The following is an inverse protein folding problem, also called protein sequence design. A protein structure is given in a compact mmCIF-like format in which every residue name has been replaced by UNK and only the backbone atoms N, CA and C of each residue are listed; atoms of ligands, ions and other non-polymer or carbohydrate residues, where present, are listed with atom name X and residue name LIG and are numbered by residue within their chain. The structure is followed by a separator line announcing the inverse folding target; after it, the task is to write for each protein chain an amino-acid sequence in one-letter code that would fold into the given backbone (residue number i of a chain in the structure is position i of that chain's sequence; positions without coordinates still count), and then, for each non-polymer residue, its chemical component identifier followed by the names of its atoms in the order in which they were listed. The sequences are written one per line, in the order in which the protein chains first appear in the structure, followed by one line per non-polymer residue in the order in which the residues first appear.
data_IF_702625368697
#
_entry.id   IF_702625368697
#
_cell.length_a   1.000
_cell.length_b   1.000
_cell.length_c   1.000
_cell.angle_alpha   90.00
_cell.angle_beta   90.00
_cell.angle_gamma   90.00
#
_symmetry.space_group_name_H-M   'P 1'
#
loop_
_entity.id
_entity.type
_entity.pdbx_description
1 polymer ?
#
# COMPACT_ATOMS: atom_id res chain seq x y z
N UNK A 1 37.23 -10.55 37.69
CA UNK A 1 35.82 -9.98 37.06
C UNK A 1 36.41 -10.14 35.79
N UNK A 2 36.33 -11.01 34.88
CA UNK A 2 36.35 -10.88 33.68
C UNK A 2 34.46 -10.48 33.24
N UNK A 3 34.73 -9.13 32.31
CA UNK A 3 33.75 -8.57 31.65
C UNK A 3 32.86 -9.52 30.72
N UNK A 4 32.29 -10.53 30.97
CA UNK A 4 31.26 -10.76 29.95
C UNK A 4 31.00 -10.37 28.83
N UNK A 5 31.56 -10.09 27.43
CA UNK A 5 31.31 -9.85 26.52
C UNK A 5 30.14 -9.97 25.79
N UNK A 6 29.09 -9.45 26.67
CA UNK A 6 27.34 -9.72 26.22
C UNK A 6 27.00 -10.08 24.78
N UNK A 7 26.72 -10.68 24.40
CA UNK A 7 26.90 -11.25 22.80
C UNK A 7 25.43 -10.33 22.62
N UNK A 8 25.77 -9.58 21.28
CA UNK A 8 25.16 -9.21 20.68
C UNK A 8 24.30 -10.66 19.18
N UNK A 9 22.95 -10.70 20.01
CA UNK A 9 22.27 -11.72 18.80
C UNK A 9 21.72 -10.99 17.65
N UNK A 10 22.00 -11.48 16.52
CA UNK A 10 21.75 -10.68 15.38
C UNK A 10 20.05 -11.32 14.83
N UNK A 11 19.23 -10.88 14.78
CA UNK A 11 17.65 -11.19 14.41
C UNK A 11 17.09 -10.39 13.54
N UNK A 12 16.01 -9.87 13.32
CA UNK A 12 14.99 -8.79 12.76
C UNK A 12 13.89 -8.95 12.57
N UNK A 13 13.16 -7.72 12.80
CA UNK A 13 11.90 -7.29 12.95
C UNK A 13 11.17 -6.43 11.48
N UNK A 14 10.19 -5.90 11.82
CA UNK A 14 9.55 -5.37 11.01
C UNK A 14 10.34 -3.82 10.25
N UNK A 15 11.49 -3.63 11.18
CA UNK A 15 12.36 -2.51 11.00
C UNK A 15 13.46 -2.95 10.22
N UNK A 16 13.58 -3.62 10.19
CA UNK A 16 14.90 -4.58 9.19
C UNK A 16 15.78 -5.51 10.05
N UNK A 17 17.05 -5.86 9.72
CA UNK A 17 17.87 -6.33 10.18
C UNK A 17 18.53 -5.92 11.46
N UNK A 18 18.72 -6.52 12.45
CA UNK A 18 19.84 -5.69 13.60
C UNK A 18 19.88 -7.07 14.75
N UNK A 19 21.18 -6.08 15.64
CA UNK A 19 21.08 -6.93 16.80
C UNK A 19 20.47 -6.80 18.27
N UNK A 20 20.91 -7.63 19.00
CA UNK A 20 20.11 -6.84 20.35
C UNK A 20 20.55 -7.97 21.51
N UNK A 21 20.90 -7.02 22.49
CA UNK A 21 21.69 -7.51 23.59
C UNK A 21 20.58 -8.04 24.94
N UNK A 22 20.61 -9.03 25.06
CA UNK A 22 20.02 -9.82 25.69
C UNK A 22 20.93 -10.33 27.60
N UNK A 23 19.99 -9.58 28.55
CA UNK A 23 20.48 -9.55 29.89
C UNK A 23 19.08 -10.54 30.60
N UNK A 24 19.45 -10.87 31.68
CA UNK A 24 18.55 -12.30 32.45
C UNK A 24 17.14 -12.55 31.23
N UNK A 25 17.00 -13.12 30.07
CA UNK A 25 16.10 -13.24 29.63
C UNK A 25 15.34 -11.81 28.96
N UNK A 26 16.00 -10.43 28.78
CA UNK A 26 15.37 -9.64 28.33
C UNK A 26 16.49 -8.94 27.51
N UNK A 27 15.47 -8.04 26.68
CA UNK A 27 16.05 -7.64 25.54
C UNK A 27 16.43 -6.08 26.20
N UNK A 28 17.51 -5.61 26.30
CA UNK A 28 17.97 -4.25 27.25
C UNK A 28 18.24 -3.64 25.96
N UNK A 29 18.73 -3.85 24.80
CA UNK A 29 18.97 -3.10 23.46
C UNK A 29 19.14 -3.43 22.31
N UNK A 30 18.72 -2.58 21.69
CA UNK A 30 19.06 -2.80 20.00
C UNK A 30 20.29 -2.35 19.55
N UNK A 31 20.92 -3.06 18.24
CA UNK A 31 21.81 -2.79 17.87
C UNK A 31 21.64 -2.98 16.56
N UNK A 32 21.65 -1.70 15.62
CA UNK A 32 21.55 -1.37 14.34
C UNK A 32 22.30 -1.87 13.33
N UNK A 33 22.07 -2.65 12.16
CA UNK A 33 22.84 -3.42 11.86
C UNK A 33 23.63 -2.47 10.37
N UNK A 34 24.96 -2.92 10.97
CA UNK A 34 26.45 -2.03 10.79
C UNK A 34 26.70 -1.37 9.54
N UNK A 35 25.96 -2.37 8.19
CA UNK A 35 25.74 -1.24 6.88
C UNK A 35 24.60 -1.05 6.37
N UNK A 36 23.85 -0.91 7.32
CA UNK A 36 22.35 0.07 7.18
C UNK A 36 22.64 1.68 7.38
N UNK A 37 22.58 2.29 6.22
CA UNK A 37 23.05 3.62 6.07
C UNK A 37 21.93 4.52 6.74
N UNK A 38 20.65 3.89 7.06
CA UNK A 38 19.76 4.85 7.61
C UNK A 38 19.28 3.75 8.55
N UNK A 39 19.26 3.22 9.92
CA UNK A 39 18.47 2.54 10.60
C UNK A 39 17.26 3.19 10.94
N UNK A 40 16.16 2.26 10.77
CA UNK A 40 14.52 2.43 11.40
C UNK A 40 14.99 3.27 13.10
N UNK A 41 14.52 4.46 13.08
CA UNK A 41 14.52 4.46 14.18
C UNK A 41 13.31 3.76 15.22
N UNK A 42 12.45 3.30 14.48
CA UNK A 42 10.86 2.18 15.45
C UNK A 42 11.90 1.51 15.82
N UNK A 43 12.84 0.93 15.58
CA UNK A 43 14.15 -0.32 15.91
C UNK A 43 14.23 -0.22 17.68
N UNK A 44 14.16 1.56 18.62
CA UNK A 44 13.90 1.60 19.60
C UNK A 44 12.80 0.67 20.14
N UNK A 45 11.50 0.81 19.84
CA UNK A 45 10.35 0.38 20.19
C UNK A 45 10.85 -1.14 20.58
N UNK A 46 11.04 -2.20 20.04
CA UNK A 46 11.62 -3.32 20.13
C UNK A 46 11.95 -3.70 21.45
N UNK A 47 12.40 -2.74 22.22
CA UNK A 47 13.00 -3.20 23.58
C UNK A 47 11.82 -3.19 24.73
N UNK A 48 10.79 -2.31 24.58
CA UNK A 48 9.39 -1.88 25.20
C UNK A 48 8.47 -2.67 24.84
N UNK A 49 8.55 -3.04 23.25
CA UNK A 49 7.16 -3.98 22.78
C UNK A 49 7.44 -5.13 23.52
N UNK A 50 8.05 -5.96 24.19
CA UNK A 50 8.33 -7.42 24.30
C UNK A 50 7.14 -7.58 25.56
N UNK A 51 7.59 -6.66 26.36
CA UNK A 51 6.75 -6.50 28.08
C UNK A 51 5.74 -5.67 27.65
N UNK A 52 5.40 -4.88 26.96
CA UNK A 52 4.12 -3.39 27.23
C UNK A 52 2.85 -4.40 27.43
N UNK A 53 2.49 -3.14 28.18
CA UNK A 53 0.72 -3.88 28.65
C UNK A 53 -0.06 -3.78 28.04
N UNK A 54 -0.13 -3.85 26.20
CA UNK A 54 -1.14 -3.48 25.22
C UNK A 54 -0.23 -4.71 24.70
N UNK A 55 0.28 -5.76 25.29
CA UNK A 55 0.81 -6.70 24.54
C UNK A 55 -0.83 -8.03 25.06
N UNK A 56 -1.43 -8.67 24.59
CA UNK A 56 -2.00 -9.73 24.62
C UNK A 56 -1.35 -11.08 25.14
N UNK A 57 -1.45 -11.42 26.40
CA UNK A 57 -0.78 -12.32 26.92
C UNK A 57 -1.25 -13.51 27.35
N UNK A 58 -2.56 -13.80 26.79
CA UNK A 58 -3.86 -15.01 27.17
C UNK A 58 -4.99 -14.95 26.01
N UNK A 59 -5.34 -15.84 25.31
CA UNK A 59 -6.27 -15.59 24.76
C UNK A 59 -7.65 -15.51 25.42
N UNK A 60 -8.51 -14.69 24.79
CA UNK A 60 -9.79 -13.95 25.34
C UNK A 60 -10.47 -14.28 24.91
N UNK A 61 -11.84 -14.56 25.19
CA UNK A 61 -13.42 -15.06 25.05
C UNK A 61 -14.49 -13.89 24.96
N UNK A 62 -15.18 -13.29 23.90
CA UNK A 62 -16.06 -11.92 24.52
C UNK A 62 -17.30 -13.02 25.38
N UNK A 63 -17.44 -12.45 26.79
CA UNK A 63 -18.63 -12.92 28.06
C UNK A 63 -19.70 -13.01 27.16
N UNK A 64 -20.19 -12.27 26.18
CA UNK A 64 -21.29 -12.53 25.98
C UNK A 64 -21.86 -14.22 24.78
N UNK A 65 -20.28 -14.09 24.33
CA UNK A 65 -20.07 -15.33 23.24
C UNK A 65 -20.31 -16.89 24.12
N UNK A 66 -19.51 -16.70 24.95
CA UNK A 66 -19.55 -17.52 26.38
C UNK A 66 -21.14 -17.92 26.63
N UNK A 67 -21.47 -17.25 26.85
CA UNK A 67 -23.29 -16.59 27.47
C UNK A 67 -24.30 -17.30 26.65
N UNK A 68 -24.00 -16.97 25.46
CA UNK A 68 -25.22 -16.99 24.01
C UNK A 68 -24.85 -17.55 23.08
N UNK A 69 -23.28 -18.00 22.82
CA UNK A 69 -23.14 -18.72 22.06
C UNK A 69 -22.58 -17.87 20.55
N UNK A 70 -22.48 -18.62 19.09
CA UNK A 70 -22.29 -17.71 18.56
C UNK A 70 -23.27 -17.28 17.70
N UNK A 71 -23.47 -16.04 16.64
CA UNK A 71 -24.53 -15.16 16.02
C UNK A 71 -24.58 -13.52 16.11
N UNK A 72 -25.37 -13.30 15.45
CA UNK A 72 -25.61 -11.74 15.48
C UNK A 72 -25.60 -11.19 17.03
N UNK A 73 -25.24 -10.05 17.22
CA UNK A 73 -25.29 -9.11 18.14
C UNK A 73 -24.36 -7.48 18.21
N UNK A 74 -25.43 -6.59 18.69
CA UNK A 74 -25.37 -5.26 19.13
C UNK A 74 -23.87 -5.25 19.88
N UNK A 75 -23.57 -6.01 20.76
CA UNK A 75 -22.88 -6.15 21.82
C UNK A 75 -21.00 -6.21 21.57
N UNK A 76 -20.93 -6.47 20.52
CA UNK A 76 -19.41 -6.55 19.78
C UNK A 76 -18.85 -5.07 20.04
N UNK A 77 -17.94 -5.06 20.44
CA UNK A 77 -17.12 -3.86 20.98
C UNK A 77 -17.75 -3.01 22.26
N UNK A 78 -18.15 -3.74 22.80
CA UNK A 78 -19.04 -3.63 23.98
C UNK A 78 -19.05 -4.40 25.19
N UNK A 79 -18.69 -5.81 25.16
CA UNK A 79 -18.85 -7.17 25.79
C UNK A 79 -17.09 -7.07 26.49
N UNK A 80 -17.13 -7.13 27.49
CA UNK A 80 -15.93 -7.47 28.32
C UNK A 80 -15.04 -8.93 27.42
N UNK A 81 -13.90 -9.34 27.58
CA UNK A 81 -13.60 -10.43 27.28
C UNK A 81 -13.10 -11.09 28.50
N UNK A 82 -12.88 -12.48 28.59
CA UNK A 82 -12.43 -13.61 29.59
C UNK A 82 -11.50 -14.19 28.82
N UNK A 83 -10.28 -14.45 29.80
CA UNK A 83 -8.86 -14.93 29.56
C UNK A 83 -9.53 -16.25 29.64
N UNK A 84 -8.83 -17.19 28.99
CA UNK A 84 -9.09 -18.84 29.07
C UNK A 84 -7.56 -19.24 28.81
N UNK A 85 -7.76 -20.80 28.81
CA UNK A 85 -6.50 -21.35 28.56
C UNK A 85 -6.22 -21.53 27.00
N UNK A 86 -5.13 -21.93 26.73
CA UNK A 86 -4.82 -22.23 25.27
C UNK A 86 -5.50 -23.09 24.40
N UNK A 87 -5.74 -24.48 25.59
CA UNK A 87 -6.05 -25.57 25.14
C UNK A 87 -7.95 -25.33 24.88
N UNK A 88 -8.49 -24.26 25.73
CA UNK A 88 -9.94 -24.52 25.96
C UNK A 88 -10.00 -23.52 24.45
N UNK A 89 -9.04 -22.05 24.03
CA UNK A 89 -9.28 -21.89 23.26
C UNK A 89 -9.51 -22.40 21.84
N UNK A 90 -8.15 -23.16 21.58
CA UNK A 90 -8.22 -24.16 20.06
C UNK A 90 -9.31 -24.71 19.91
N UNK A 91 -9.74 -25.39 21.48
CA UNK A 91 -10.89 -25.95 21.00
C UNK A 91 -12.39 -25.27 20.33
N UNK A 92 -12.51 -24.82 21.57
CA UNK A 92 -13.60 -23.59 20.74
C UNK A 92 -13.51 -23.19 19.31
N UNK A 93 -12.24 -22.72 19.30
CA UNK A 93 -12.26 -22.24 17.53
C UNK A 93 -12.31 -23.64 16.55
N UNK A 94 -11.48 -24.91 16.97
CA UNK A 94 -11.93 -25.66 16.22
C UNK A 94 -13.52 -26.56 16.07
N UNK A 95 -14.28 -26.22 17.04
CA UNK A 95 -15.95 -26.86 17.12
C UNK A 95 -16.61 -25.41 16.48
N UNK A 96 -16.47 -24.41 16.52
CA UNK A 96 -16.95 -23.33 16.06
C UNK A 96 -16.42 -23.33 14.10
N UNK A 97 -15.23 -23.43 13.85
CA UNK A 97 -14.74 -23.83 12.36
C UNK A 97 -16.20 -25.30 11.60
N UNK A 98 -15.38 -26.25 12.39
CA UNK A 98 -16.04 -27.51 12.14
C UNK A 98 -17.49 -27.05 11.91
N UNK A 99 -18.63 -26.45 12.50
CA UNK A 99 -19.77 -26.28 12.80
C UNK A 99 -20.43 -25.57 11.46
N UNK A 100 -19.26 -24.17 11.46
CA UNK A 100 -19.72 -23.59 10.20
C UNK A 100 -19.54 -24.26 8.77
N UNK A 101 -18.57 -24.69 8.48
CA UNK A 101 -18.19 -25.74 7.68
C UNK A 101 -18.93 -27.10 7.38
N UNK A 102 -19.35 -27.71 8.14
CA UNK A 102 -20.44 -28.78 8.07
C UNK A 102 -22.12 -28.20 7.67
N UNK A 103 -22.54 -26.88 8.62
CA UNK A 103 -23.85 -26.51 8.75
C UNK A 103 -24.06 -25.67 7.20
N UNK A 104 -22.84 -24.94 6.60
CA UNK A 104 -23.34 -23.94 6.23
C UNK A 104 -22.18 -24.13 4.88
N UNK A 105 -21.06 -24.86 4.67
CA UNK A 105 -20.21 -24.97 3.58
C UNK A 105 -18.32 -23.88 3.64
N UNK A 106 -17.67 -24.35 3.03
CA UNK A 106 -16.83 -23.71 3.62
C UNK A 106 -16.60 -22.17 2.66
N UNK A 107 -17.25 -21.96 1.82
CA UNK A 107 -17.78 -20.69 1.04
C UNK A 107 -18.67 -19.91 2.22
N UNK A 108 -18.78 -20.22 3.10
CA UNK A 108 -19.49 -18.98 4.44
C UNK A 108 -17.79 -18.70 5.63
N UNK A 109 -17.03 -18.99 5.43
CA UNK A 109 -16.12 -19.08 6.03
C UNK A 109 -15.12 -17.55 5.39
N UNK A 110 -14.73 -16.50 6.24
CA UNK A 110 -14.29 -15.51 5.03
C UNK A 110 -12.64 -15.35 6.53
N UNK A 111 -11.48 -15.74 5.33
CA UNK A 111 -10.31 -15.66 6.05
C UNK A 111 -9.95 -14.32 5.37
N UNK A 112 -9.55 -13.36 6.42
CA UNK A 112 -8.71 -12.04 6.17
C UNK A 112 -7.57 -11.94 7.14
N UNK A 113 -6.66 -10.97 6.42
CA UNK A 113 -5.01 -10.59 7.07
C UNK A 113 -4.58 -9.80 6.05
N UNK A 114 -4.19 -8.38 6.87
CA UNK A 114 -3.14 -7.30 6.47
C UNK A 114 -1.85 -7.73 7.28
N UNK A 115 -1.38 -9.16 7.85
CA UNK A 115 -0.24 -9.26 8.38
C UNK A 115 1.17 -9.43 7.22
N UNK A 116 1.98 -8.54 7.13
CA UNK A 116 3.33 -8.69 6.66
C UNK A 116 4.15 -9.88 7.05
N UNK A 117 4.77 -10.23 6.50
CA UNK A 117 6.26 -10.89 7.44
C UNK A 117 7.18 -10.15 7.60
N UNK A 118 7.74 -10.23 8.48
CA UNK A 118 9.06 -9.47 8.90
C UNK A 118 10.48 -9.59 9.22
N UNK A 119 10.33 -11.23 9.03
CA UNK A 119 11.74 -11.81 8.74
C UNK A 119 11.62 -13.42 8.01
N UNK A 120 11.22 -13.00 6.77
CA UNK A 120 11.18 -14.59 6.71
C UNK A 120 9.21 -14.81 6.49
N UNK A 121 8.99 -16.08 6.36
CA UNK A 121 7.44 -16.13 6.04
C UNK A 121 7.12 -17.42 6.27
N UNK A 122 7.48 -18.55 7.47
CA UNK A 122 7.44 -19.49 8.10
C UNK A 122 6.34 -19.52 9.12
N UNK A 123 6.81 -17.99 10.00
CA UNK A 123 5.50 -17.68 10.88
C UNK A 123 4.81 -16.37 10.41
N UNK A 124 4.84 -15.86 9.38
CA UNK A 124 3.75 -15.10 9.19
C UNK A 124 2.08 -15.67 9.08
N UNK A 125 1.54 -14.18 9.65
CA UNK A 125 0.25 -15.08 9.99
C UNK A 125 -0.91 -15.57 8.95
N UNK A 126 -0.90 -14.53 7.65
CA UNK A 126 -1.21 -14.84 6.38
C UNK A 126 -0.71 -16.09 5.97
N UNK A 127 0.31 -16.14 5.96
CA UNK A 127 0.83 -18.13 5.15
C UNK A 127 -0.23 -18.91 6.44
N UNK A 128 0.01 -18.76 8.07
CA UNK A 128 -0.63 -19.61 8.85
C UNK A 128 -1.75 -20.10 8.44
N UNK A 129 -2.79 -18.86 8.32
CA UNK A 129 -4.13 -18.99 8.40
C UNK A 129 -4.91 -19.52 6.98
N UNK A 130 -4.14 -19.25 5.88
CA UNK A 130 -4.21 -19.77 4.51
C UNK A 130 -4.05 -20.85 4.64
N UNK A 131 -2.63 -21.10 5.07
CA UNK A 131 -2.47 -22.93 5.23
C UNK A 131 -3.64 -24.03 6.05
N UNK A 132 -4.00 -23.33 7.04
CA UNK A 132 -5.32 -23.98 8.00
C UNK A 132 -6.72 -24.17 7.51
N UNK A 133 -7.24 -22.59 6.80
CA UNK A 133 -8.25 -22.65 6.13
C UNK A 133 -8.55 -24.24 4.82
N UNK A 134 -7.37 -23.91 3.94
CA UNK A 134 -7.43 -24.46 2.86
C UNK A 134 -7.08 -26.13 3.56
N UNK A 135 -6.46 -26.78 4.31
CA UNK A 135 -6.29 -28.05 4.53
C UNK A 135 -8.00 -28.41 5.51
N UNK A 136 -8.38 -27.56 6.05
CA UNK A 136 -9.81 -28.05 6.14
C UNK A 136 -11.29 -27.55 5.66
N UNK A 137 -10.63 -27.51 3.68
CA UNK A 137 -11.73 -27.67 3.06
C UNK A 137 -11.43 -26.36 2.25
N UNK A 138 -11.28 -25.19 2.55
CA UNK A 138 -11.15 -23.71 1.93
C UNK A 138 -11.72 -22.75 2.61
N UNK A 139 -12.17 -21.90 1.79
CA UNK A 139 -12.49 -20.65 2.46
C UNK A 139 -12.68 -19.44 1.00
N UNK A 140 -13.67 -18.64 1.45
CA UNK A 140 -13.59 -16.97 1.04
C UNK A 140 -12.98 -16.39 0.86
N UNK A 141 -11.87 -16.48 0.07
CA UNK A 141 -10.61 -15.39 0.38
C UNK A 141 -10.47 -13.96 -0.34
N UNK A 142 -9.93 -12.71 0.52
CA UNK A 142 -9.52 -11.76 0.19
C UNK A 142 -8.94 -11.42 -0.99
N UNK A 143 -8.52 -10.53 -1.61
CA UNK A 143 -8.19 -9.96 -3.04
C UNK A 143 -8.06 -8.99 -2.80
N UNK A 144 -6.86 -8.55 -3.59
CA UNK A 144 -6.17 -6.85 -3.41
C UNK A 144 -5.44 -6.70 -2.12
N UNK A 145 -5.20 -5.02 -1.95
CA UNK A 145 -4.36 -4.76 -0.64
C UNK A 145 -5.02 -3.14 -0.87
N UNK A 146 -5.21 -2.72 0.73
CA UNK A 146 -5.63 -1.04 0.68
C UNK A 146 -3.75 -0.50 -0.08
N UNK A 147 -3.27 -0.93 -0.23
CA UNK A 147 -1.43 -0.27 -0.90
C UNK A 147 -1.87 0.21 -1.93
N UNK A 148 -2.36 -0.36 -2.74
CA UNK A 148 -2.12 -0.47 -4.24
C UNK A 148 -3.09 -1.39 -5.22
N UNK A 149 -3.78 -2.23 -4.58
CA UNK A 149 -4.94 -2.34 -5.09
C UNK A 149 -5.96 -1.98 -6.76
N UNK A 150 -5.60 -0.73 -6.30
CA UNK A 150 -6.53 0.15 -7.62
C UNK A 150 -5.00 -0.27 -8.95
N UNK A 151 -4.14 -0.18 -8.46
CA UNK A 151 -2.97 0.20 -9.38
C UNK A 151 -2.89 -1.60 -9.85
N UNK A 152 -2.79 -2.69 -9.20
CA UNK A 152 -3.12 -4.03 -9.55
C UNK A 152 -4.29 -3.77 -10.22
N UNK A 153 -5.09 -3.56 -10.62
CA UNK A 153 -6.53 -3.75 -11.06
C UNK A 153 -5.91 -3.09 -12.67
N UNK A 154 -5.79 -1.66 -12.41
CA UNK A 154 -6.06 -0.57 -13.45
C UNK A 154 -4.58 -0.78 -14.67
N UNK A 155 -3.76 -1.15 -14.26
CA UNK A 155 -2.32 -1.16 -14.72
C UNK A 155 -2.11 -2.54 -15.88
N UNK A 156 -3.19 -3.50 -15.60
CA UNK A 156 -3.05 -4.40 -16.87
C UNK A 156 -3.30 -3.64 -18.29
N UNK A 157 -4.85 -2.79 -18.10
CA UNK A 157 -5.91 -2.44 -18.58
C UNK A 157 -4.97 -1.32 -19.57
N UNK A 158 -3.52 -0.75 -18.78
CA UNK A 158 -2.83 0.46 -19.60
C UNK A 158 -1.90 0.14 -20.09
N UNK A 159 -1.02 -0.38 -19.80
CA UNK A 159 0.31 -1.22 -19.62
C UNK A 159 0.77 -2.23 -19.92
N UNK A 160 -0.56 -3.55 -20.18
CA UNK A 160 -0.33 -4.79 -19.93
C UNK A 160 0.10 -4.96 -18.65
N UNK A 161 0.74 -5.19 -17.61
CA UNK A 161 1.33 -5.51 -16.77
C UNK A 161 1.03 -4.52 -15.73
N UNK A 162 0.70 -4.83 -14.17
CA UNK A 162 1.08 -4.52 -12.72
C UNK A 162 2.61 -4.37 -12.14
N UNK A 163 2.95 -5.49 -12.52
CA UNK A 163 4.27 -5.99 -12.27
C UNK A 163 5.71 -4.86 -12.61
N UNK A 164 6.23 -5.19 -13.58
CA UNK A 164 6.78 -4.10 -13.78
C UNK A 164 7.02 -2.46 -13.76
N UNK A 165 5.78 -2.20 -13.55
CA UNK A 165 5.43 -0.49 -12.51
C UNK A 165 5.74 -0.87 -11.07
N UNK A 166 5.26 -1.79 -10.84
CA UNK A 166 5.22 -2.07 -8.85
C UNK A 166 6.60 -2.98 -8.64
N UNK A 167 6.78 -3.44 -9.20
CA UNK A 167 8.35 -3.96 -8.51
C UNK A 167 9.52 -4.09 -9.14
N UNK A 168 9.62 -3.43 -10.22
CA UNK A 168 10.54 -2.57 -11.40
C UNK A 168 10.81 -0.98 -11.79
N UNK A 169 10.38 0.34 -11.14
CA UNK A 169 10.43 0.99 -10.94
C UNK A 169 11.57 1.44 -11.36
N UNK A 170 12.11 2.71 -11.97
CA UNK A 170 13.38 3.45 -11.86
C UNK A 170 14.19 3.54 -10.43
N UNK A 171 15.45 2.56 -10.91
CA UNK A 171 15.97 2.82 -9.38
C UNK A 171 16.47 4.02 -9.16
N UNK A 172 16.95 4.15 -7.56
CA UNK A 172 17.28 5.30 -7.10
C UNK A 172 18.56 5.88 -7.79
N UNK A 173 19.72 5.10 -7.60
CA UNK A 173 20.82 4.95 -8.76
C UNK A 173 20.82 5.83 -9.69
N UNK A 174 19.52 5.18 -10.57
CA UNK A 174 19.69 6.06 -11.96
C UNK A 174 18.59 7.13 -12.05
N UNK A 175 17.96 7.78 -10.73
CA UNK A 175 17.55 8.93 -10.62
C UNK A 175 18.19 9.45 -10.06
N UNK A 176 19.10 9.19 -9.09
CA UNK A 176 20.62 9.76 -9.21
C UNK A 176 21.16 10.84 -9.98
N UNK A 177 21.56 9.85 -11.18
CA UNK A 177 22.56 9.78 -12.48
C UNK A 177 22.07 10.32 -13.56
N UNK A 178 20.86 10.39 -13.43
CA UNK A 178 20.13 10.83 -14.83
C UNK A 178 18.63 11.96 -14.53
N UNK A 179 18.13 11.92 -13.54
CA UNK A 179 17.06 12.73 -13.36
C UNK A 179 17.58 14.06 -13.07
N UNK A 180 16.87 15.27 -13.47
CA UNK A 180 16.72 16.66 -13.29
C UNK A 180 15.32 17.17 -12.38
N UNK A 181 14.60 16.77 -13.05
CA UNK A 181 13.14 17.19 -11.86
C UNK A 181 12.33 15.87 -11.83
N UNK A 182 11.99 15.67 -10.64
CA UNK A 182 11.10 15.12 -9.63
C UNK A 182 9.61 15.41 -9.46
N UNK A 183 8.68 15.56 -10.39
CA UNK A 183 7.38 15.93 -9.70
C UNK A 183 6.64 14.76 -9.18
N UNK A 184 6.65 14.74 -7.64
CA UNK A 184 6.23 13.80 -6.94
C UNK A 184 4.65 13.91 -6.52
N UNK A 185 3.74 13.41 -7.32
CA UNK A 185 2.46 13.65 -6.30
C UNK A 185 2.04 12.37 -5.41
N UNK A 186 1.39 12.92 -4.28
CA UNK A 186 1.50 12.70 -3.03
C UNK A 186 2.86 12.48 -2.45
N UNK A 187 3.79 13.35 -2.81
CA UNK A 187 5.53 12.93 -2.10
C UNK A 187 6.12 12.17 -2.06
N UNK A 188 7.25 12.21 -1.56
CA UNK A 188 8.12 10.42 -0.98
C UNK A 188 8.75 10.60 0.78
N UNK A 189 7.33 10.06 1.64
CA UNK A 189 7.49 10.34 2.80
C UNK A 189 8.34 9.80 3.35
N UNK A 190 9.16 9.81 4.30
CA UNK A 190 10.54 9.34 4.60
C UNK A 190 9.62 7.88 5.85
N UNK A 191 8.78 8.52 6.36
CA UNK A 191 8.14 7.76 7.58
C UNK A 191 7.48 5.91 6.90
N UNK A 192 7.09 6.34 6.12
CA UNK A 192 6.62 4.77 5.61
C UNK A 192 7.94 3.30 4.77
N UNK A 193 8.96 4.37 4.83
CA UNK A 193 10.21 3.36 3.88
C UNK A 193 11.06 2.49 4.60
N UNK A 194 10.24 2.96 6.02
CA UNK A 194 11.28 1.74 7.32
C UNK A 194 11.05 0.14 7.56
N UNK A 195 9.66 -0.31 6.23
CA UNK A 195 9.63 -1.53 6.19
C UNK A 195 9.25 -1.79 4.89
N UNK A 196 9.01 -3.27 4.29
CA UNK A 196 9.31 -3.73 3.18
C UNK A 196 8.21 -5.35 3.80
N UNK A 197 7.22 -5.66 2.42
CA UNK A 197 6.96 -6.88 2.78
C UNK A 197 7.78 -8.07 2.48
N UNK A 198 7.85 -8.78 3.53
CA UNK A 198 9.00 -9.57 3.73
C UNK A 198 10.30 -9.68 3.97
N UNK A 199 10.24 -8.28 4.85
CA UNK A 199 11.32 -7.53 5.36
C UNK A 199 12.31 -7.03 4.36
N UNK A 200 13.18 -6.07 5.31
CA UNK A 200 14.64 -5.11 4.90
C UNK A 200 15.59 -5.23 5.03
N UNK A 201 16.46 -5.57 4.79
CA UNK A 201 18.04 -5.35 5.45
C UNK A 201 18.61 -3.78 5.81
N UNK A 202 18.39 -3.32 4.59
CA UNK A 202 19.10 -2.14 4.77
C UNK A 202 18.10 -0.61 4.03
N UNK A 203 18.00 0.47 4.82
CA UNK A 203 17.19 1.62 4.81
C UNK A 203 18.17 2.33 3.68
N UNK A 204 17.54 2.46 2.07
CA UNK A 204 18.11 3.30 1.26
C UNK A 204 17.34 4.50 1.04
N UNK A 205 16.54 4.86 1.45
CA UNK A 205 15.79 5.81 0.39
C UNK A 205 15.76 7.45 0.82
N UNK A 206 16.02 7.74 2.32
CA UNK A 206 16.68 8.67 2.94
C UNK A 206 18.15 9.15 2.31
N UNK A 207 19.00 8.29 1.78
CA UNK A 207 20.18 8.42 1.57
C UNK A 207 20.79 8.75 0.56
N UNK A 208 19.56 8.31 -0.68
CA UNK A 208 19.27 8.47 -2.26
C UNK A 208 18.74 9.65 -2.04
N UNK A 209 17.73 10.29 -1.24
CA UNK A 209 17.43 11.63 -1.77
C UNK A 209 18.47 12.63 -1.52
N UNK A 210 18.82 12.45 -0.22
CA UNK A 210 20.30 13.61 0.11
C UNK A 210 21.19 13.70 -1.05
N UNK A 211 21.59 12.33 -1.87
CA UNK A 211 22.51 12.20 -2.78
C UNK A 211 21.86 12.74 -4.23
N UNK A 212 20.52 12.85 -4.63
CA UNK A 212 19.88 13.62 -5.67
C UNK A 212 20.14 15.22 -5.15
N UNK A 213 19.21 15.18 -4.03
CA UNK A 213 19.45 16.99 -3.23
C UNK A 213 20.77 17.16 -4.30
N UNK A 214 21.67 16.70 -3.33
CA UNK A 214 23.36 17.21 -3.45
C UNK A 214 23.62 17.47 -5.08
N UNK A 215 23.29 16.14 -6.35
CA UNK A 215 23.60 15.95 -7.61
C UNK A 215 22.69 17.59 -7.92
N UNK A 216 21.80 17.83 -7.30
CA UNK A 216 21.15 18.92 -7.84
C UNK A 216 19.82 18.89 -8.71
N UNK A 217 19.28 17.57 -8.50
CA UNK A 217 17.97 17.25 -8.71
C UNK A 217 17.18 18.15 -8.28
N UNK A 218 16.06 18.31 -8.68
CA UNK A 218 15.04 19.62 -8.11
C UNK A 218 13.72 18.35 -7.89
N UNK A 219 12.90 18.83 -6.92
CA UNK A 219 11.67 18.52 -6.29
C UNK A 219 10.48 19.22 -6.76
N UNK A 220 9.52 18.91 -7.24
CA UNK A 220 8.13 19.24 -6.65
C UNK A 220 7.00 18.43 -6.50
N UNK A 221 7.08 18.93 -5.18
CA UNK A 221 6.00 18.39 -4.07
C UNK A 221 5.01 18.60 -4.32
N UNK A 222 3.65 17.74 -5.04
CA UNK A 222 2.39 17.89 -5.30
C UNK A 222 1.57 17.13 -3.72
N UNK A 223 1.49 18.00 -2.95
CA UNK A 223 0.83 17.31 -1.69
C UNK A 223 0.50 18.13 -0.73
N UNK A 224 -0.88 17.87 -0.19
CA UNK A 224 -1.50 18.92 0.86
C UNK A 224 -0.39 18.94 1.65
N UNK A 225 0.48 18.18 2.26
CA UNK A 225 1.42 18.04 3.53
C UNK A 225 2.73 18.09 2.78
N UNK A 226 3.79 19.28 3.76
CA UNK A 226 4.81 19.61 3.30
C UNK A 226 5.81 18.93 3.26
N UNK A 227 5.72 17.60 4.72
CA UNK A 227 6.46 16.78 5.07
C UNK A 227 6.39 15.71 4.48
N UNK A 228 5.91 15.33 3.29
CA UNK A 228 6.10 14.04 2.35
C UNK A 228 6.85 14.05 1.69
N UNK A 229 7.92 15.23 1.97
CA UNK A 229 9.06 14.79 1.30
C UNK A 229 10.34 15.10 3.01
N UNK A 230 10.98 14.77 3.10
CA UNK A 230 12.11 14.67 3.89
C UNK A 230 12.50 16.37 4.20
N UNK A 231 12.67 17.32 5.47
CA UNK A 231 13.12 18.36 5.69
C UNK A 231 14.29 18.80 4.97
N UNK A 232 15.40 17.72 4.76
CA UNK A 232 16.09 18.30 4.35
C UNK A 232 16.46 18.26 2.93
N UNK A 233 15.55 17.81 2.39
CA UNK A 233 15.69 17.74 0.46
C UNK A 233 14.64 19.38 0.31
N UNK A 234 15.40 20.04 -0.65
CA UNK A 234 15.09 21.01 -1.52
C UNK A 234 13.55 20.99 -2.27
N UNK A 235 12.85 21.26 -2.22
CA UNK A 235 11.59 21.15 -3.20
C UNK A 235 10.98 22.56 -3.39
N UNK A 236 10.21 23.11 -4.67
CA UNK A 236 8.77 23.58 -4.54
C UNK A 236 8.10 23.03 -4.31
N UNK A 237 6.87 23.62 -3.29
CA UNK A 237 5.81 22.61 -2.80
C UNK A 237 4.74 23.22 -3.15
N UNK A 238 3.78 22.67 -3.96
CA UNK A 238 2.48 22.77 -4.48
C UNK A 238 1.53 21.96 -3.80
N UNK A 239 0.90 23.07 -2.29
CA UNK A 239 -0.13 22.20 -1.37
C UNK A 239 -1.23 22.18 -2.54
N UNK A 240 -1.24 21.01 -2.77
CA UNK A 240 -2.91 20.35 -3.69
C UNK A 240 -3.85 20.23 -2.95
N UNK A 241 -5.11 20.48 -3.17
CA UNK A 241 -6.30 19.93 -2.41
C UNK A 241 -6.43 18.52 -2.36
N UNK A 242 -6.31 18.13 -1.40
CA UNK A 242 -6.36 16.48 -1.52
C UNK A 242 -7.79 16.10 -2.37
N UNK A 243 -7.40 15.06 -3.11
CA UNK A 243 -8.13 14.13 -4.28
C UNK A 243 -8.57 15.19 -5.69
N UNK A 244 -7.53 15.98 -5.81
CA UNK A 244 -7.68 17.05 -6.68
C UNK A 244 -6.18 17.34 -7.83
N UNK A 245 -5.63 15.70 -7.89
CA UNK A 245 -4.29 15.82 -7.95
C UNK A 245 -4.44 15.23 -9.97
N UNK A 246 -5.43 15.29 -9.92
CA UNK A 246 -5.83 14.45 -11.61
C UNK A 246 -5.97 16.16 -12.33
N UNK A 247 -6.80 17.13 -11.65
CA UNK A 247 -7.06 18.68 -12.05
C UNK A 247 -5.98 18.91 -12.27
N UNK A 248 -4.71 19.08 -11.67
CA UNK A 248 -3.71 19.24 -11.92
C UNK A 248 -2.73 19.01 -12.87
N UNK A 249 -2.89 17.30 -12.69
CA UNK A 249 -2.06 16.37 -14.44
C UNK A 249 -2.96 17.09 -15.58
N UNK A 250 -4.18 17.15 -15.48
CA UNK A 250 -4.61 17.37 -16.83
C UNK A 250 -4.58 19.12 -17.28
N UNK A 251 -4.36 19.94 -16.58
CA UNK A 251 -4.28 21.06 -16.86
C UNK A 251 -2.49 21.33 -17.34
N UNK A 252 -1.63 20.76 -16.58
CA UNK A 252 -0.33 20.40 -16.84
C UNK A 252 0.08 19.67 -18.07
N UNK A 253 -1.00 18.68 -18.52
CA UNK A 253 -1.29 18.21 -20.02
C UNK A 253 -1.50 19.05 -20.99
N UNK A 254 -2.86 20.39 -20.64
CA UNK A 254 -3.23 21.07 -21.41
C UNK A 254 -2.18 21.97 -22.23
N UNK A 255 -1.52 22.33 -20.91
CA UNK A 255 -0.28 23.17 -20.98
C UNK A 255 0.62 22.60 -22.17
N UNK A 256 1.17 21.54 -22.17
CA UNK A 256 1.92 20.74 -23.29
C UNK A 256 1.79 20.78 -24.26
N UNK A 257 0.08 20.14 -24.47
CA UNK A 257 -0.17 20.70 -25.87
C UNK A 257 -0.57 21.54 -26.54
N UNK A 258 -1.16 22.91 -25.96
CA UNK A 258 -0.69 23.77 -26.47
C UNK A 258 -0.09 24.55 -26.52
N UNK A 259 0.91 24.61 -25.80
CA UNK A 259 2.03 25.12 -26.15
C UNK A 259 3.47 24.51 -26.61
N UNK A 260 2.55 23.17 -27.62
CA UNK A 260 3.58 22.15 -28.83
C UNK A 260 4.55 21.75 -28.18
N UNK A 261 4.92 21.38 -26.44
CA UNK A 261 5.58 20.84 -26.03
C UNK A 261 5.49 19.16 -25.60
N UNK A 262 4.39 18.54 -25.54
CA UNK A 262 4.59 17.17 -25.83
C UNK A 262 4.87 16.37 -27.68
N UNK A 263 5.88 15.28 -26.97
CA UNK A 263 6.49 14.59 -27.82
C UNK A 263 5.53 13.52 -28.72
N UNK A 264 5.20 14.22 -29.91
CA UNK A 264 4.26 13.28 -30.98
C UNK A 264 4.64 12.57 -31.74
N UNK A 265 5.68 12.47 -31.65
CA UNK A 265 6.87 11.34 -32.34
C UNK A 265 6.43 9.77 -30.93
N UNK A 266 6.85 10.06 -29.96
CA UNK A 266 6.72 9.34 -29.18
C UNK A 266 4.86 9.00 -28.90
N UNK A 267 4.46 9.56 -28.84
CA UNK A 267 2.58 9.53 -28.51
C UNK A 267 2.46 8.38 -29.49
N UNK A 268 2.41 9.02 -31.33
CA UNK A 268 2.46 8.35 -32.51
C UNK A 268 3.12 7.15 -32.37
N UNK A 269 4.18 6.58 -31.65
CA UNK A 269 4.95 5.42 -31.82
C UNK A 269 4.56 4.35 -30.58
N UNK A 270 4.09 4.80 -29.78
CA UNK A 270 4.07 4.27 -28.42
C UNK A 270 3.00 3.81 -27.77
N UNK A 271 1.81 4.81 -27.99
CA UNK A 271 0.48 4.96 -27.36
C UNK A 271 -0.45 4.95 -28.50
N UNK A 272 -2.16 4.45 -28.07
CA UNK A 272 -2.99 4.35 -28.58
C UNK A 272 -4.30 5.33 -27.69
N UNK A 273 -4.91 5.77 -29.09
CA UNK A 273 -6.03 6.62 -28.27
C UNK A 273 -5.14 7.80 -27.57
N UNK A 274 -4.28 8.34 -27.64
CA UNK A 274 -3.67 9.39 -27.59
C UNK A 274 -4.83 10.74 -27.65
N UNK A 275 -5.17 11.17 -29.30
CA UNK A 275 -6.52 11.74 -29.74
C UNK A 275 -7.63 11.76 -28.80
N UNK A 276 -7.97 10.82 -28.13
CA UNK A 276 -8.77 11.04 -27.46
C UNK A 276 -8.27 11.59 -26.37
N UNK A 277 -7.55 11.46 -25.68
CA UNK A 277 -7.20 11.84 -24.24
C UNK A 277 -6.64 13.54 -24.63
N UNK A 278 -6.27 14.01 -26.00
CA UNK A 278 -6.12 15.32 -25.94
C UNK A 278 -7.78 16.09 -26.74
N UNK A 279 -8.46 15.22 -27.09
CA UNK A 279 -9.67 15.75 -27.52
C UNK A 279 -10.15 16.15 -26.41
N UNK A 280 -9.89 15.02 -24.95
CA UNK A 280 -10.58 15.68 -23.47
C UNK A 280 -9.94 16.56 -22.92
N UNK A 281 -8.86 16.77 -22.74
CA UNK A 281 -8.16 18.22 -22.19
C UNK A 281 -8.27 18.88 -22.77
N UNK A 282 -8.29 19.15 -24.04
CA UNK A 282 -8.47 20.31 -24.95
C UNK A 282 -9.94 20.58 -24.63
N UNK A 283 -10.81 20.07 -24.33
CA UNK A 283 -12.20 20.40 -23.90
C UNK A 283 -13.27 20.48 -25.35
N UNK A 284 -12.60 19.61 -26.30
CA UNK A 284 -13.19 19.52 -27.51
C UNK A 284 -14.12 18.29 -27.78
N UNK A 285 -14.23 17.65 -26.67
CA UNK A 285 -15.18 16.42 -26.57
C UNK A 285 -16.32 17.04 -25.47
N UNK A 286 -15.92 17.47 -24.71
CA UNK A 286 -17.42 17.66 -23.73
C UNK A 286 -17.29 19.43 -23.58
N UNK A 287 -16.61 20.14 -24.18
CA UNK A 287 -16.78 21.67 -24.25
C UNK A 287 -16.46 22.47 -22.99
N UNK A 288 -15.20 21.48 -22.64
CA UNK A 288 -14.24 22.73 -21.32
C UNK A 288 -13.04 21.91 -21.46
N UNK A 289 -12.42 22.96 -21.29
CA UNK A 289 -10.78 22.69 -21.99
C UNK A 289 -10.24 22.59 -20.22
N UNK A 290 -9.27 21.32 -20.15
CA UNK A 290 -8.84 21.75 -18.58
C UNK A 290 -7.91 22.13 -18.35
N UNK A 291 -7.74 23.35 -18.65
CA UNK A 291 -6.36 24.78 -18.98
C UNK A 291 -6.34 24.74 -17.47
N UNK A 292 -5.15 25.71 -17.13
CA UNK A 292 -4.66 26.09 -16.11
C UNK A 292 -6.09 26.65 -15.18
N UNK A 293 -6.34 27.60 -15.46
CA UNK A 293 -7.34 28.35 -14.56
C UNK A 293 -8.31 27.69 -14.46
N UNK A 294 -8.82 26.45 -15.11
CA UNK A 294 -9.99 25.10 -14.75
C UNK A 294 -9.33 24.74 -13.67
N UNK A 295 -8.35 24.14 -13.78
CA UNK A 295 -7.08 23.37 -12.48
C UNK A 295 -7.47 24.28 -11.35
N UNK A 296 -6.64 25.57 -11.47
CA UNK A 296 -6.51 26.51 -10.67
C UNK A 296 -7.33 26.83 -9.43
N UNK A 297 -8.82 26.94 -10.01
CA UNK A 297 -10.08 26.73 -8.98
C UNK A 297 -10.04 25.09 -8.38
N UNK A 298 -9.96 24.51 -8.21
CA UNK A 298 -9.82 23.02 -8.08
C UNK A 298 -8.68 22.61 -7.02
N UNK A 299 -7.57 22.85 -7.59
CA UNK A 299 -6.68 22.40 -6.94
C UNK A 299 -6.15 23.44 -5.68
N UNK A 300 -6.00 24.61 -6.21
CA UNK A 300 -6.05 26.41 -5.52
C UNK A 300 -4.56 26.33 -5.43
N UNK A 301 -3.73 25.64 -6.70
CA UNK A 301 -2.57 26.43 -7.24
C UNK A 301 -2.48 27.35 -8.13
N UNK A 302 -1.86 28.54 -7.98
CA UNK A 302 -1.96 29.42 -9.11
C UNK A 302 -1.26 28.97 -10.48
N UNK A 303 -2.31 29.66 -11.41
CA UNK A 303 -2.48 29.05 -13.01
C UNK A 303 -0.79 29.26 -13.08
N UNK A 304 -0.21 30.13 -13.21
CA UNK A 304 0.72 30.67 -13.35
C UNK A 304 1.65 29.53 -12.93
N UNK A 305 1.83 28.98 -11.61
CA UNK A 305 2.78 28.09 -11.21
C UNK A 305 2.25 26.71 -12.23
N UNK A 306 1.73 26.51 -12.52
CA UNK A 306 0.96 25.49 -13.20
C UNK A 306 1.97 25.30 -14.81
N UNK A 307 1.63 26.43 -15.31
CA UNK A 307 2.24 26.35 -16.66
C UNK A 307 3.45 26.69 -16.28
N UNK A 308 3.95 27.23 -15.22
CA UNK A 308 5.92 27.23 -15.16
C UNK A 308 5.85 25.65 -14.72
N UNK A 309 5.68 24.81 -14.08
CA UNK A 309 5.49 23.40 -14.11
C UNK A 309 5.97 23.12 -15.30
N UNK A 310 4.60 23.14 -15.88
CA UNK A 310 4.40 21.86 -17.20
C UNK A 310 5.64 22.37 -18.19
N UNK A 311 5.92 23.64 -18.27
CA UNK A 311 7.29 24.23 -18.84
C UNK A 311 8.49 23.85 -18.95
N UNK A 312 8.79 23.64 -17.54
CA UNK A 312 9.75 22.91 -16.72
C UNK A 312 10.12 21.39 -16.92
N UNK A 313 8.91 20.65 -16.74
CA UNK A 313 8.71 19.45 -16.88
C UNK A 313 9.24 18.82 -18.19
N UNK A 314 9.01 19.67 -19.61
CA UNK A 314 9.52 19.38 -21.09
C UNK A 314 10.52 19.98 -20.93
N UNK A 315 11.06 20.75 -20.27
CA UNK A 315 12.50 21.60 -20.45
C UNK A 315 13.98 20.51 -20.21
N UNK A 316 13.42 19.65 -19.07
CA UNK A 316 14.31 18.47 -18.32
C UNK A 316 14.17 17.17 -18.62
N UNK A 317 15.29 16.33 -18.14
CA UNK A 317 14.94 14.97 -17.87
C UNK A 317 13.79 14.81 -16.33
N UNK A 318 12.67 14.45 -16.66
CA UNK A 318 11.71 14.67 -15.69
C UNK A 318 11.15 12.76 -15.44
N UNK A 319 11.22 13.04 -13.70
CA UNK A 319 10.22 11.54 -13.33
C UNK A 319 9.20 12.25 -12.83
N UNK A 320 7.65 11.96 -13.33
CA UNK A 320 7.04 12.02 -12.80
C UNK A 320 6.38 10.82 -11.64
N UNK A 321 6.04 10.87 -10.59
CA UNK A 321 5.82 10.12 -9.15
C UNK A 321 4.44 9.88 -9.22
N UNK A 322 3.53 8.79 -8.75
CA UNK A 322 2.85 8.90 -7.94
C UNK A 322 2.71 7.98 -6.84
N UNK A 323 2.28 8.50 -5.38
CA UNK A 323 2.15 7.48 -4.54
C UNK A 323 1.19 6.59 -4.56
N UNK A 324 1.29 5.38 -3.97
CA UNK A 324 0.46 4.70 -3.15
C UNK A 324 -0.94 5.04 -2.93
N UNK A 325 -0.95 6.29 -2.28
CA UNK A 325 -2.09 6.73 -1.32
C UNK A 325 -3.20 7.61 -2.18
N UNK A 326 -2.80 8.35 -3.29
CA UNK A 326 -3.14 8.73 -4.01
C UNK A 326 -4.85 7.82 -4.99
N UNK A 327 -5.13 6.68 -4.89
CA UNK A 327 -6.05 5.98 -4.77
C UNK A 327 -6.89 5.61 -4.13
N UNK A 328 -6.70 6.48 -2.75
CA UNK A 328 -7.78 6.32 -1.60
C UNK A 328 -8.86 7.29 -1.90
N UNK A 329 -9.28 7.69 -2.94
CA UNK A 329 -10.35 8.16 -3.16
C UNK A 329 -11.42 7.95 -4.23
N UNK A 330 -12.65 8.08 -3.95
CA UNK A 330 -13.14 8.41 -5.92
C UNK A 330 -13.14 8.13 -6.64
N UNK A 331 -12.83 7.14 -7.47
CA UNK A 331 -12.23 7.20 -8.90
C UNK A 331 -10.47 7.53 -8.72
N UNK A 332 -10.49 6.25 -7.91
CA UNK A 332 -8.67 6.52 -7.57
C UNK A 332 -7.72 5.48 -8.45
N UNK A 333 -8.46 5.14 -9.60
CA UNK A 333 -7.52 4.68 -10.73
C UNK A 333 -7.04 5.97 -11.83
N UNK A 334 -7.87 7.17 -11.40
CA UNK A 334 -7.51 8.14 -12.38
C UNK A 334 -6.40 8.88 -12.37
N UNK A 335 -5.91 8.97 -10.74
CA UNK A 335 -4.56 9.48 -10.58
C UNK A 335 -3.26 8.56 -11.12
N UNK A 336 -3.59 7.46 -11.11
CA UNK A 336 -2.31 6.55 -11.78
C UNK A 336 -2.54 6.67 -13.29
N UNK A 337 -3.37 6.81 -13.92
CA UNK A 337 -3.80 6.81 -15.37
C UNK A 337 -3.30 8.07 -15.95
N UNK A 338 -3.60 9.02 -15.07
CA UNK A 338 -3.57 10.76 -15.81
C UNK A 338 -1.72 10.83 -15.60
N UNK A 339 -1.62 10.08 -14.32
CA UNK A 339 0.13 10.49 -14.33
C UNK A 339 0.89 9.73 -15.19
N UNK A 340 0.75 8.26 -15.62
CA UNK A 340 1.08 7.66 -16.81
C UNK A 340 0.80 8.37 -18.50
N UNK A 341 -0.40 8.72 -18.42
CA UNK A 341 -0.51 9.96 -19.71
C UNK A 341 0.19 10.93 -19.41
N UNK A 342 0.74 11.99 -18.42
CA UNK A 342 1.47 13.14 -18.79
C UNK A 342 2.93 12.85 -18.66
N UNK A 343 3.54 11.41 -18.40
CA UNK A 343 4.85 11.14 -18.61
C UNK A 343 4.75 10.32 -19.76
N UNK A 344 3.42 10.05 -20.55
CA UNK A 344 3.63 9.78 -22.38
C UNK A 344 3.51 11.10 -22.82
N UNK A 345 3.06 12.00 -22.69
CA UNK A 345 3.05 13.43 -23.14
C UNK A 345 4.67 14.09 -23.17
N UNK A 346 5.44 14.07 -22.27
CA UNK A 346 6.55 14.62 -21.96
C UNK A 346 7.40 13.39 -22.88
N UNK A 347 7.24 12.47 -23.53
CA UNK A 347 8.10 11.09 -24.40
C UNK A 347 9.34 10.37 -23.87
N UNK A 348 9.49 10.35 -22.53
CA UNK A 348 10.45 10.02 -21.64
C UNK A 348 10.33 8.69 -21.13
N UNK A 349 9.35 8.02 -21.12
CA UNK A 349 9.34 6.77 -20.84
C UNK A 349 10.03 5.57 -21.17
N UNK A 350 10.81 5.01 -20.68
CA UNK A 350 12.17 4.07 -21.18
C UNK A 350 13.53 4.90 -21.67
N UNK A 351 13.25 5.95 -21.12
CA UNK A 351 14.87 6.89 -20.57
C UNK A 351 15.22 6.95 -19.38
N UNK A 352 16.89 6.97 -19.03
CA UNK A 352 16.86 6.44 -18.00
C UNK A 352 17.03 8.16 -17.15
N UNK A 353 16.28 8.06 -15.95
CA UNK A 353 15.46 8.53 -15.04
C UNK A 353 14.31 9.97 -15.36
N UNK A 354 14.20 9.21 -16.67
CA UNK A 354 12.70 9.60 -17.04
C UNK A 354 11.74 8.88 -16.88
N UNK A 355 10.41 9.53 -17.45
CA UNK A 355 9.33 8.92 -17.77
C UNK A 355 8.21 8.78 -16.08
N UNK A 356 7.69 7.48 -16.01
CA UNK A 356 6.73 7.40 -14.80
C UNK A 356 7.69 6.37 -13.79
N UNK A 357 7.52 6.63 -12.84
CA UNK A 357 7.44 6.40 -11.24
C UNK A 357 6.11 5.85 -10.67
N UNK A 358 6.16 4.71 -9.81
CA UNK A 358 4.96 4.39 -8.53
C UNK A 358 5.67 4.03 -7.68
N UNK A 359 4.87 4.36 -6.36
CA UNK A 359 4.76 3.71 -4.87
C UNK A 359 6.29 4.42 -4.21
N UNK A 360 7.30 4.98 -5.11
CA UNK A 360 8.26 5.74 -3.93
C UNK A 360 7.79 6.40 -2.84
N UNK A 361 8.27 6.10 -1.31
CA UNK A 361 7.97 6.37 -0.36
C UNK A 361 6.90 5.94 0.17
N UNK A 362 6.24 4.83 -0.79
CA UNK A 362 5.34 3.64 0.30
C UNK A 362 5.88 2.71 0.44
N UNK A 363 7.03 2.07 0.36
CA UNK A 363 7.73 1.02 0.81
C UNK A 363 9.39 1.03 0.95
N UNK A 364 10.17 0.83 1.54
CA UNK A 364 11.35 0.73 1.64
C UNK A 364 12.35 0.15 0.42
N UNK A 365 11.75 -0.70 -0.07
CA UNK A 365 12.17 -1.38 -1.28
C UNK A 365 11.77 -0.75 -2.60
N UNK A 366 11.05 0.22 -3.09
CA UNK A 366 10.83 0.92 -4.17
C UNK A 366 11.94 1.77 -4.72
N UNK A 367 12.01 1.55 -5.63
CA UNK A 367 13.55 1.94 -6.42
C UNK A 367 15.10 1.26 -5.95
N UNK A 368 14.81 0.11 -4.80
CA UNK A 368 16.07 -0.77 -4.81
C UNK A 368 16.99 -1.25 -5.74
N UNK A 369 18.31 -1.36 -5.98
CA UNK A 369 18.71 -2.44 -6.56
C UNK A 369 19.20 -3.60 -6.03
N UNK A 370 18.64 -3.91 -4.93
CA UNK A 370 19.30 -5.27 -3.76
C UNK A 370 18.47 -6.38 -4.56
N UNK A 371 18.71 -7.48 -4.71
CA UNK A 371 18.03 -9.00 -5.15
C UNK A 371 17.23 -9.46 -4.71
N UNK A 372 16.22 -9.43 -4.65
CA UNK A 372 15.13 -10.34 -3.92
C UNK A 372 15.23 -11.81 -3.78
N UNK A 373 15.34 -12.00 -2.65
CA UNK A 373 15.72 -13.45 -2.24
C UNK A 373 13.76 -13.97 -1.92
N UNK A 374 13.42 -15.32 -2.89
CA UNK A 374 12.75 -15.69 -2.13
C UNK A 374 12.79 -16.48 -0.86
N UNK A 375 11.83 -16.70 -0.05
CA UNK A 375 12.34 -16.67 1.24
C UNK A 375 11.57 -18.05 1.23
N UNK A 376 11.85 -19.05 2.21
CA UNK A 376 11.00 -20.64 2.23
C UNK A 376 9.87 -20.03 2.95
N UNK A 377 9.02 -21.18 2.51
CA UNK A 377 7.69 -21.09 3.45
C UNK A 377 7.16 -22.58 3.65
N UNK A 378 6.01 -22.60 4.40
CA UNK A 378 4.95 -24.05 4.40
C UNK A 378 3.97 -24.04 3.61
N UNK A 379 3.95 -25.22 2.93
CA UNK A 379 3.01 -24.92 1.72
C UNK A 379 1.59 -24.64 2.01
N UNK A 380 1.11 -23.79 1.94
CA UNK A 380 -0.67 -23.58 1.95
C UNK A 380 -1.69 -24.47 1.28
N UNK A 381 -0.86 -25.36 0.80
CA UNK A 381 -2.15 -26.17 0.32
C UNK A 381 -2.71 -25.55 -1.43
N UNK A 382 -3.96 -25.90 -1.45
CA UNK A 382 -4.88 -25.36 -2.29
C UNK A 382 -6.14 -25.07 -2.17
N UNK A 383 -6.51 -23.96 -1.98
CA UNK A 383 -8.28 -23.19 -1.90
C UNK A 383 -9.16 -23.75 -2.77
N UNK A 384 -9.58 -24.80 -2.52
CA UNK A 384 -11.08 -25.33 -3.97
C UNK A 384 -12.20 -24.30 -3.84
N UNK A 385 -12.44 -23.48 -2.78
CA UNK A 385 -13.21 -22.18 -3.03
C UNK A 385 -13.14 -21.51 -3.76
N UNK A 386 -13.54 -20.78 -4.87
CA UNK A 386 -13.61 -20.33 -6.36
C UNK A 386 -13.81 -18.63 -5.53
N UNK A 387 -14.96 -18.03 -4.48
CA UNK A 387 -15.12 -17.19 -4.25
C UNK A 387 -14.37 -16.31 -3.74
N UNK A 388 -14.31 -14.67 -3.84
CA UNK A 388 -13.13 -14.06 -3.48
C UNK A 388 -13.59 -12.58 -2.92
N UNK A 389 -13.36 -11.60 -2.46
CA UNK A 389 -13.95 -10.37 -1.86
C UNK A 389 -12.69 -9.32 -2.19
N UNK A 390 -12.45 -8.19 -3.04
CA UNK A 390 -12.00 -7.25 -2.71
C UNK A 390 -12.20 -6.62 -1.58
N UNK A 391 -10.75 -6.36 -1.25
CA UNK A 391 -10.48 -6.01 0.18
C UNK A 391 -11.12 -4.80 0.64
N UNK A 392 -11.79 -3.95 0.20
CA UNK A 392 -12.59 -2.72 0.34
C UNK A 392 -13.91 -3.24 0.55
N UNK A 393 -14.37 -4.17 0.10
CA UNK A 393 -15.85 -4.68 -0.16
C UNK A 393 -15.82 -5.90 1.11
N UNK A 394 -15.50 -6.06 1.93
CA UNK A 394 -15.61 -7.01 3.46
C UNK A 394 -16.96 -6.21 3.91
N UNK A 395 -17.31 -5.02 4.29
CA UNK A 395 -18.31 -4.51 4.90
C UNK A 395 -20.03 -4.45 4.13
N UNK A 396 -19.62 -4.28 2.82
CA UNK A 396 -20.72 -4.85 2.08
C UNK A 396 -20.89 -6.25 1.73
N UNK A 397 -20.01 -7.10 1.65
CA UNK A 397 -19.88 -8.95 1.98
C UNK A 397 -21.00 -8.65 2.90
N UNK A 398 -20.37 -8.71 4.20
CA UNK A 398 -21.56 -9.04 5.33
C UNK A 398 -22.65 -8.86 5.58
N UNK A 399 -22.94 -7.34 4.93
CA UNK A 399 -24.39 -6.60 5.01
C UNK A 399 -25.38 -7.38 3.91
N UNK A 400 -24.60 -7.42 2.73
CA UNK A 400 -25.75 -8.10 1.40
C UNK A 400 -25.35 -9.26 0.76
N UNK A 401 -25.76 -10.62 1.87
CA UNK A 401 -25.31 -11.96 1.23
C UNK A 401 -26.45 -12.14 0.06
N UNK A 402 -26.14 -12.78 -1.06
CA UNK A 402 -26.26 -13.29 -2.07
C UNK A 402 -26.92 -11.80 -3.22
N UNK A 403 -26.47 -10.62 -2.90
CA UNK A 403 -26.10 -9.71 -3.75
C UNK A 403 -25.10 -9.77 -5.01
N UNK A 404 -25.29 -9.06 -6.15
CA UNK A 404 -24.16 -9.27 -7.21
C UNK A 404 -23.20 -7.46 -6.86
N UNK A 405 -22.47 -7.79 -6.70
CA UNK A 405 -21.52 -6.98 -7.15
C UNK A 405 -20.05 -7.21 -8.25
N UNK A 406 -19.54 -5.84 -9.21
CA UNK A 406 -19.08 -5.66 -10.22
C UNK A 406 -17.39 -5.49 -9.70
N UNK A 407 -16.40 -6.67 -9.99
CA UNK A 407 -14.96 -5.90 -10.64
C UNK A 407 -13.93 -6.59 -11.27
N UNK A 408 -13.31 -5.99 -11.82
CA UNK A 408 -12.10 -6.01 -13.08
C UNK A 408 -13.61 -6.45 -14.03
N UNK A 409 -14.33 -5.94 -14.46
CA UNK A 409 -15.46 -5.98 -15.64
C UNK A 409 -16.40 -7.40 -15.46
N UNK A 410 -16.29 -8.59 -14.65
CA UNK A 410 -16.91 -9.22 -14.12
C UNK A 410 -18.20 -9.07 -12.86
N UNK A 411 -18.95 -9.73 -12.99
CA UNK A 411 -20.16 -9.76 -12.19
C UNK A 411 -19.88 -11.42 -10.71
N UNK A 412 -20.24 -10.86 -9.85
CA UNK A 412 -19.76 -11.76 -8.78
C UNK A 412 -21.25 -12.20 -7.57
N UNK A 413 -21.20 -12.42 -6.69
CA UNK A 413 -22.30 -12.63 -5.62
C UNK A 413 -21.48 -12.79 -4.45
N UNK A 414 -21.92 -11.67 -3.40
CA UNK A 414 -21.58 -11.99 -1.84
C UNK A 414 -21.72 -13.48 -1.13
N UNK A 415 -20.77 -14.26 -0.88
CA UNK A 415 -21.21 -15.22 -0.21
C UNK A 415 -22.49 -14.90 1.59
N UNK A 416 -23.08 -15.67 1.71
CA UNK A 416 -23.59 -15.94 2.88
C UNK A 416 -22.46 -16.24 4.20
N UNK A 417 -21.79 -15.08 4.73
CA UNK A 417 -20.77 -15.12 5.22
C UNK A 417 -21.30 -15.17 7.20
N UNK A 418 -20.84 -16.39 7.25
CA UNK A 418 -21.04 -16.53 8.83
C UNK A 418 -19.98 -16.91 10.00
N UNK A 419 -18.74 -16.78 9.34
CA UNK A 419 -17.86 -16.71 10.39
C UNK A 419 -16.06 -16.08 9.53
N UNK A 420 -15.80 -15.13 10.61
CA UNK A 420 -14.72 -14.17 9.68
C UNK A 420 -13.48 -14.62 11.12
N UNK A 421 -12.50 -15.19 9.98
CA UNK A 421 -11.20 -15.15 10.69
C UNK A 421 -10.36 -14.46 10.26
N UNK A 422 -9.39 -13.63 11.38
CA UNK A 422 -8.84 -12.71 11.27
C UNK A 422 -7.67 -13.13 11.66
N UNK A 423 -6.31 -13.05 10.94
CA UNK A 423 -4.83 -13.12 11.61
C UNK A 423 -3.98 -12.19 10.78
N UNK A 424 -3.33 -11.40 11.63
CA UNK A 424 -2.54 -10.18 11.78
C UNK A 424 -3.06 -9.12 10.67
N UNK A 425 -2.70 -7.96 11.15
CA UNK A 425 -3.32 -6.16 10.90
C UNK A 425 -4.65 -6.29 11.51
N UNK A 426 -4.81 -5.14 11.49
CA UNK A 426 -6.25 -4.97 12.08
C UNK A 426 -7.27 -4.49 11.48
N UNK A 427 -8.27 -4.74 11.19
CA UNK A 427 -9.50 -4.20 10.19
C UNK A 427 -9.99 -2.69 10.26
N UNK A 428 -9.76 -2.46 11.61
CA UNK A 428 -10.31 -1.11 11.89
C UNK A 428 -8.98 0.18 11.68
N UNK A 429 -7.81 -0.13 11.63
CA UNK A 429 -7.19 0.29 10.41
C UNK A 429 -7.21 0.83 9.10
N UNK A 430 -7.60 -0.18 8.64
CA UNK A 430 -7.65 0.06 7.18
C UNK A 430 -8.58 -0.11 6.35
N UNK A 431 -9.87 -0.12 7.25
CA UNK A 431 -11.41 -0.48 6.05
C UNK A 431 -11.50 0.99 6.40
N UNK A 432 -12.09 1.26 5.66
CA UNK A 432 -13.16 3.24 5.11
C UNK A 432 -14.64 2.24 6.15
N UNK A 433 -14.99 3.49 6.36
CA UNK A 433 -16.25 3.47 7.26
C UNK A 433 -16.44 2.08 8.48
N UNK A 434 -15.63 2.64 9.34
CA UNK A 434 -15.56 1.39 10.55
C UNK A 434 -17.02 1.60 11.21
N UNK A 435 -17.75 2.47 11.44
CA UNK A 435 -19.00 2.23 11.93
C UNK A 435 -19.84 0.91 11.35
N UNK A 436 -19.63 1.35 9.61
CA UNK A 436 -20.41 0.44 8.95
C UNK A 436 -19.38 -0.86 8.72
N UNK A 437 -18.44 -0.84 9.06
CA UNK A 437 -17.86 -2.63 9.62
C UNK A 437 -18.17 -2.85 10.97
N UNK A 438 -18.28 -2.55 12.05
CA UNK A 438 -18.77 -2.79 12.89
C UNK A 438 -20.21 -3.32 12.89
N UNK A 439 -20.76 -2.53 12.51
CA UNK A 439 -22.34 -2.90 11.84
C UNK A 439 -22.55 -4.03 11.11
N UNK A 440 -21.41 -4.40 10.07
CA UNK A 440 -22.09 -5.96 9.80
C UNK A 440 -20.71 -6.66 10.23
N UNK A 441 -20.43 -6.34 11.09
CA UNK A 441 -19.29 -7.50 12.00
C UNK A 441 -20.59 -8.43 13.11
N UNK A 442 -21.30 -7.41 13.51
CA UNK A 442 -22.38 -7.34 14.77
C UNK A 442 -24.02 -8.10 13.80
N UNK A 443 -23.58 -8.20 12.71
CA UNK A 443 -24.79 -8.77 12.07
C UNK A 443 -24.26 -10.24 11.54
N UNK A 444 -22.95 -10.52 11.89
CA UNK A 444 -22.44 -11.84 11.32
C UNK A 444 -22.71 -12.84 12.70
#
# INVERSE_FOLDING_TARGET
MTAETEAVIPTASHWGAHGVRVVDDEIVEVVPHPTDPDPSPLLAGVVSAARHRTRVQRPAIRRGWLEHGPGPTDRRGRDDFVEVDWSEAVELVAAELDRVRTTHGNESIFGGSYGWASAGIFHQATNQLQRLLNLIGGYTRSINSYSNGTSVVILPHIVGTSEEVLRKPTSWPTIVDHTNLVVAFGGIPAKNVFVTFGGVTQHHTGHYLDRAAARGVEFALVSPVRNDLPPGVPATWYPVVPGTDVALMLALAHTLLVENLADREFLARYTSGAEVFEAYVLGTSDGVAKDAEWAAVRCQIPADDIRRLARHMAAVRTLVTVTWSLQRIPHGEQPIWAGLALAALLGQIGLPGGGFGHGYGSMGDVGSTGPAVPLPHFSKGTNPVRTFIPVARIADMLLNPGQQFTYDGGTYTYPDTRLVYWAGGNPFHHHQDLDRLRRALGAT
#
